data_IF_126479631236
#
_entry.id   IF_126479631236
#
_cell.length_a   1.000
_cell.length_b   1.000
_cell.length_c   1.000
_cell.angle_alpha   90.00
_cell.angle_beta   90.00
_cell.angle_gamma   90.00
#
_symmetry.space_group_name_H-M   'P 1'
#
loop_
_entity.id
_entity.type
_entity.pdbx_description
1 polymer ?
#
# COMPACT_ATOMS: atom_id res chain seq x y z
N UNK A 1 -21.57 -0.37 15.15
CA UNK A 1 -21.51 -1.26 13.93
C UNK A 1 -21.35 -0.59 12.83
N UNK A 2 -20.39 0.07 12.95
CA UNK A 2 -19.28 0.55 11.78
C UNK A 2 -18.26 -0.36 11.76
N UNK A 3 -17.87 -1.10 12.10
CA UNK A 3 -16.25 -1.38 12.32
C UNK A 3 -17.06 -3.11 11.13
N UNK A 4 -17.60 -3.77 11.64
CA UNK A 4 -18.39 -4.74 10.66
C UNK A 4 -18.38 -4.39 9.20
N UNK A 5 -18.86 -3.28 8.92
CA UNK A 5 -19.02 -3.34 7.37
C UNK A 5 -17.78 -2.43 6.63
N UNK A 6 -16.94 -1.99 7.54
CA UNK A 6 -15.49 -1.76 7.12
C UNK A 6 -14.64 -3.02 6.97
N UNK A 7 -14.75 -3.92 7.87
CA UNK A 7 -14.23 -5.08 7.64
C UNK A 7 -14.53 -6.28 6.96
N UNK A 8 -16.09 -5.64 6.37
CA UNK A 8 -16.72 -6.90 5.40
C UNK A 8 -16.60 -6.17 4.09
N UNK A 9 -16.40 -4.83 4.02
CA UNK A 9 -15.87 -4.04 2.59
C UNK A 9 -14.80 -4.38 2.49
N UNK A 10 -13.65 -4.34 2.93
CA UNK A 10 -12.15 -4.68 3.00
C UNK A 10 -11.74 -6.27 3.24
N UNK A 11 -13.21 -7.19 3.16
CA UNK A 11 -12.76 -8.68 2.60
C UNK A 11 -13.52 -8.65 1.50
N UNK A 12 -14.13 -8.06 1.09
CA UNK A 12 -15.14 -8.24 -0.02
C UNK A 12 -14.01 -7.54 -1.02
N UNK A 13 -13.24 -6.81 -0.86
CA UNK A 13 -12.45 -5.95 -2.10
C UNK A 13 -11.26 -6.58 -1.78
N UNK A 14 -10.73 -7.56 -1.15
CA UNK A 14 -9.49 -8.03 -1.13
C UNK A 14 -9.79 -9.36 -1.65
N UNK A 15 -11.09 -10.13 -1.67
CA UNK A 15 -11.45 -11.34 -2.67
C UNK A 15 -11.92 -10.59 -4.06
N UNK A 16 -12.35 -9.80 -4.18
CA UNK A 16 -12.41 -9.27 -5.34
C UNK A 16 -11.33 -8.74 -6.44
N UNK A 17 -10.15 -8.14 -5.64
CA UNK A 17 -9.13 -8.35 -6.04
C UNK A 17 -8.14 -9.01 -6.07
N UNK A 18 -8.62 -10.29 -5.72
CA UNK A 18 -7.59 -11.52 -5.80
C UNK A 18 -8.58 -12.38 -6.72
N UNK A 19 -9.34 -12.37 -7.00
CA UNK A 19 -10.26 -13.11 -8.27
C UNK A 19 -9.65 -12.51 -9.17
N UNK A 20 -9.30 -11.30 -9.28
CA UNK A 20 -9.54 -10.18 -11.18
C UNK A 20 -8.07 -10.33 -11.01
N UNK A 21 -7.18 -10.32 -9.82
CA UNK A 21 -5.55 -10.80 -10.71
C UNK A 21 -5.21 -12.13 -10.73
N UNK A 22 -6.16 -13.11 -9.96
CA UNK A 22 -5.79 -14.69 -9.96
C UNK A 22 -5.97 -14.72 -12.02
N UNK A 23 -7.12 -14.45 -12.31
CA UNK A 23 -7.89 -14.24 -13.61
C UNK A 23 -6.89 -14.18 -14.77
N UNK A 24 -6.36 -12.41 -14.32
CA UNK A 24 -5.29 -12.08 -15.30
C UNK A 24 -3.97 -12.33 -15.34
N UNK A 25 -3.34 -13.16 -14.05
CA UNK A 25 -1.77 -13.11 -14.22
C UNK A 25 -1.79 -14.69 -14.27
N UNK A 26 -2.50 -15.58 -14.03
CA UNK A 26 -2.88 -17.46 -14.13
C UNK A 26 -3.77 -17.56 -15.23
N UNK A 27 -5.36 -17.08 -15.07
CA UNK A 27 -6.00 -17.67 -16.17
C UNK A 27 -5.80 -17.36 -17.95
N UNK A 28 -5.21 -15.91 -17.56
CA UNK A 28 -5.99 -15.38 -18.97
C UNK A 28 -4.19 -15.88 -20.17
N UNK A 29 -2.93 -16.03 -19.79
CA UNK A 29 -1.69 -16.68 -20.42
C UNK A 29 -2.63 -18.11 -20.65
N UNK A 30 -3.05 -18.81 -20.44
CA UNK A 30 -3.36 -20.25 -20.46
C UNK A 30 -4.66 -19.89 -21.79
N UNK A 31 -5.19 -18.96 -22.26
CA UNK A 31 -6.28 -19.03 -22.94
C UNK A 31 -5.35 -18.48 -24.42
N UNK A 32 -6.32 -19.64 -25.27
CA UNK A 32 -5.90 -18.67 -27.03
C UNK A 32 -5.46 -17.42 -26.73
N UNK A 33 -4.18 -16.93 -27.85
CA UNK A 33 -4.15 -15.38 -28.15
C UNK A 33 -4.96 -15.03 -29.44
N UNK A 34 -6.00 -15.48 -30.01
CA UNK A 34 -6.92 -15.33 -30.53
C UNK A 34 -8.03 -14.56 -29.48
N UNK A 35 -8.42 -15.14 -28.88
CA UNK A 35 -9.24 -14.58 -28.35
C UNK A 35 -9.28 -12.94 -28.13
N UNK A 36 -10.95 -12.11 -28.49
CA UNK A 36 -10.50 -10.92 -28.60
C UNK A 36 -10.55 -10.02 -26.97
N UNK A 37 -10.74 -11.39 -25.89
CA UNK A 37 -10.58 -10.66 -24.44
C UNK A 37 -8.92 -9.65 -24.43
N UNK A 38 -7.74 -10.21 -25.11
CA UNK A 38 -6.51 -9.83 -24.99
C UNK A 38 -6.44 -8.52 -25.30
N UNK A 39 -7.54 -7.82 -26.32
CA UNK A 39 -7.18 -6.91 -26.56
C UNK A 39 -8.19 -5.51 -25.54
N UNK A 40 -8.95 -6.02 -24.46
CA UNK A 40 -9.02 -5.34 -23.78
C UNK A 40 -8.26 -5.26 -22.10
N UNK A 41 -7.19 -6.31 -22.18
CA UNK A 41 -6.49 -6.88 -21.33
C UNK A 41 -4.97 -6.22 -21.49
N UNK A 42 -4.61 -5.27 -20.07
CA UNK A 42 -3.50 -4.77 -20.61
C UNK A 42 -2.32 -6.44 -20.79
N UNK A 43 -0.85 -5.52 -21.00
CA UNK A 43 0.06 -6.50 -21.25
C UNK A 43 0.67 -7.65 -20.21
N UNK A 44 0.97 -8.40 -19.85
CA UNK A 44 1.34 -9.51 -18.93
C UNK A 44 2.52 -8.94 -17.87
N UNK A 45 3.17 -8.04 -18.21
CA UNK A 45 3.99 -7.28 -17.28
C UNK A 45 3.67 -6.55 -16.28
N UNK A 46 2.27 -5.55 -16.82
CA UNK A 46 1.33 -4.92 -15.78
C UNK A 46 0.21 -5.88 -14.46
N UNK A 47 0.36 -7.24 -14.93
CA UNK A 47 0.17 -8.17 -13.77
C UNK A 47 1.17 -8.19 -12.83
N UNK A 48 2.33 -8.02 -12.99
CA UNK A 48 3.51 -8.22 -12.07
C UNK A 48 3.95 -6.79 -11.06
N UNK A 49 3.65 -5.65 -12.49
CA UNK A 49 4.18 -4.09 -12.11
C UNK A 49 3.17 -3.30 -11.31
N UNK A 50 1.54 -3.84 -11.14
CA UNK A 50 0.29 -3.22 -10.66
C UNK A 50 0.80 -3.31 -8.46
N UNK A 51 0.79 -4.62 -8.87
CA UNK A 51 0.97 -5.17 -7.29
C UNK A 51 2.21 -4.89 -6.59
N UNK A 52 3.31 -4.48 -7.56
CA UNK A 52 4.45 -4.07 -6.66
C UNK A 52 4.59 -2.61 -6.88
N UNK A 53 4.14 -1.83 -7.65
CA UNK A 53 3.82 -0.19 -7.35
C UNK A 53 2.69 -0.03 -6.32
N UNK A 54 1.60 -0.84 -5.81
CA UNK A 54 1.22 -0.83 -4.67
C UNK A 54 1.91 -1.04 -3.48
N UNK A 55 2.72 -1.93 -3.62
CA UNK A 55 3.65 -2.20 -1.86
C UNK A 55 4.58 -1.54 -1.73
N UNK A 56 5.04 -0.56 -3.07
CA UNK A 56 6.07 -0.01 -2.93
C UNK A 56 5.33 1.79 -2.43
N UNK A 57 4.59 1.98 -2.91
CA UNK A 57 3.51 3.07 -2.58
C UNK A 57 3.00 3.14 -1.08
N UNK A 58 2.74 2.12 -0.63
CA UNK A 58 2.46 1.37 0.64
C UNK A 58 3.35 1.83 1.93
N UNK A 59 4.31 0.97 1.34
CA UNK A 59 6.01 0.75 2.31
C UNK A 59 6.37 2.12 2.83
N UNK A 60 6.51 3.02 1.14
CA UNK A 60 6.89 4.39 1.37
C UNK A 60 6.49 5.29 1.51
N UNK A 61 4.84 4.90 2.00
CA UNK A 61 4.03 5.55 2.91
C UNK A 61 4.03 5.40 4.20
N UNK A 62 4.51 4.01 4.74
CA UNK A 62 4.60 3.63 6.51
C UNK A 62 6.22 4.31 6.57
N UNK A 63 6.91 4.21 5.60
CA UNK A 63 8.06 4.49 6.09
C UNK A 63 8.74 6.07 6.01
N UNK A 64 7.93 6.81 5.43
CA UNK A 64 7.77 8.18 5.76
C UNK A 64 6.98 9.09 6.86
N UNK A 65 5.91 8.22 7.28
CA UNK A 65 5.11 8.47 8.41
C UNK A 65 5.92 8.52 9.74
N UNK A 66 6.68 7.10 9.66
CA UNK A 66 7.76 6.67 11.02
C UNK A 66 8.39 7.97 11.09
N UNK A 67 9.54 8.21 9.76
CA UNK A 67 10.46 9.12 9.75
C UNK A 67 10.11 10.57 10.05
N UNK A 68 9.07 10.63 9.83
CA UNK A 68 7.96 12.08 9.97
C UNK A 68 7.98 12.32 12.08
N UNK A 69 7.02 10.53 12.23
CA UNK A 69 7.36 10.82 13.82
C UNK A 69 8.33 11.07 14.25
N UNK A 70 9.39 10.24 14.41
CA UNK A 70 10.82 10.02 14.76
C UNK A 70 11.44 11.69 14.66
N UNK A 71 11.38 12.23 13.53
CA UNK A 71 11.82 13.76 13.31
C UNK A 71 11.06 14.37 14.41
N UNK A 72 9.55 14.70 14.32
CA UNK A 72 8.83 15.04 15.40
C UNK A 72 9.44 15.10 16.97
N UNK A 73 9.52 14.02 17.36
CA UNK A 73 10.37 13.46 19.05
C UNK A 73 11.34 13.92 19.07
N UNK A 74 12.39 13.99 18.36
CA UNK A 74 13.84 13.69 18.49
C UNK A 74 13.81 15.75 18.67
N UNK A 75 13.00 16.43 17.94
CA UNK A 75 12.72 17.91 17.97
C UNK A 75 12.26 18.08 19.63
N UNK A 76 11.07 17.91 19.58
CA UNK A 76 10.38 17.98 20.89
C UNK A 76 11.75 17.30 22.17
N UNK A 77 12.13 16.24 22.38
CA UNK A 77 13.62 16.25 23.28
C UNK A 77 14.71 17.44 23.27
N UNK A 78 14.80 17.99 21.66
CA UNK A 78 15.73 18.68 21.93
C UNK A 78 15.76 19.80 22.57
N UNK A 79 14.23 20.40 22.87
CA UNK A 79 13.61 21.89 23.23
C UNK A 79 13.36 21.25 24.58
N UNK A 80 13.27 20.23 25.28
CA UNK A 80 13.19 19.76 26.87
C UNK A 80 14.28 19.89 27.36
N UNK A 81 15.66 19.79 26.57
CA UNK A 81 16.88 19.59 27.58
C UNK A 81 17.29 20.82 27.15
N UNK A 82 16.68 21.92 26.22
CA UNK A 82 17.26 23.21 26.09
C UNK A 82 16.79 24.10 27.32
N UNK A 83 15.68 23.96 27.73
CA UNK A 83 14.51 24.49 28.84
C UNK A 83 15.44 24.22 29.62
N UNK A 84 15.45 22.85 29.88
CA UNK A 84 15.71 22.06 31.06
C UNK A 84 17.36 22.59 31.35
N UNK A 85 18.26 22.77 30.45
CA UNK A 85 19.76 23.61 30.92
C UNK A 85 19.43 25.29 30.93
N UNK A 86 18.55 25.93 30.83
CA UNK A 86 18.72 27.34 30.86
C UNK A 86 18.18 27.13 32.13
N UNK A 87 17.09 26.29 33.20
CA UNK A 87 16.53 26.64 34.40
C UNK A 87 17.79 26.15 35.21
N UNK A 88 19.22 25.70 34.59
CA UNK A 88 19.78 24.92 35.70
C UNK A 88 21.29 26.30 35.96
N UNK A 89 20.97 27.22 35.09
CA UNK A 89 22.42 28.17 35.55
C UNK A 89 21.74 29.30 36.08
#
# INVERSE_FOLDING_TARGET
MSNRAAGGLSLFAALALFALYTLWAIVLPLLPDDLAIHAYVPDRRWAVTAPSIVLAVGLGTVGIYIAALLRKDALQDLQAQREGRILAD
#
